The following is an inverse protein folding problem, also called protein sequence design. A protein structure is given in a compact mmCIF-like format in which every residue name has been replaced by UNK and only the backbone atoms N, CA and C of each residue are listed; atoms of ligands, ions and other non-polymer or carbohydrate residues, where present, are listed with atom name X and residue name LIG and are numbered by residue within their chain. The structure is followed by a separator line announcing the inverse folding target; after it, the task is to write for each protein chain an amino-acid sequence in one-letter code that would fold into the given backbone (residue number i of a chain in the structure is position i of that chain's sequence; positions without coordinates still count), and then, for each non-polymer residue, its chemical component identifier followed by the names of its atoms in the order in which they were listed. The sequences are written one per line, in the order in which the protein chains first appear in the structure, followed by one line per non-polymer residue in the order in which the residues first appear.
data_IF_375854243519
#
_entry.id   IF_375854243519
#
_cell.length_a   1.000
_cell.length_b   1.000
_cell.length_c   1.000
_cell.angle_alpha   90.00
_cell.angle_beta   90.00
_cell.angle_gamma   90.00
#
_symmetry.space_group_name_H-M   'P 1'
#
loop_
_entity.id
_entity.type
_entity.pdbx_description
1 polymer ?
#
# COMPACT_ATOMS: atom_id res chain seq x y z
N UNK A 1 -14.79 -26.53 -46.06
CA UNK A 1 -15.04 -25.20 -45.06
C UNK A 1 -15.30 -25.64 -43.77
N UNK A 2 -13.62 -25.88 -43.36
CA UNK A 2 -13.43 -25.88 -41.46
C UNK A 2 -13.98 -24.64 -40.80
N UNK A 3 -14.74 -24.22 -39.94
CA UNK A 3 -14.81 -23.07 -39.05
C UNK A 3 -13.74 -23.63 -38.09
N UNK A 4 -12.99 -23.08 -37.44
CA UNK A 4 -12.13 -23.13 -36.50
C UNK A 4 -12.80 -22.24 -35.22
N UNK A 5 -13.41 -22.80 -34.70
CA UNK A 5 -14.05 -22.61 -33.29
C UNK A 5 -12.74 -22.00 -32.52
N UNK A 6 -12.33 -21.10 -32.74
CA UNK A 6 -11.44 -20.04 -31.55
C UNK A 6 -12.40 -19.80 -30.56
N UNK A 7 -12.42 -20.95 -29.05
CA UNK A 7 -12.57 -20.31 -27.86
C UNK A 7 -11.73 -20.13 -27.36
N UNK A 8 -12.03 -18.50 -27.67
CA UNK A 8 -10.89 -17.98 -26.22
C UNK A 8 -11.45 -17.84 -25.02
N UNK A 9 -10.50 -18.66 -24.59
CA UNK A 9 -11.06 -19.28 -22.82
C UNK A 9 -10.75 -17.57 -22.26
N UNK A 10 -12.13 -17.03 -22.27
CA UNK A 10 -11.89 -16.05 -20.98
C UNK A 10 -11.49 -16.10 -19.73
N UNK A 11 -9.99 -15.96 -19.33
CA UNK A 11 -10.17 -15.90 -18.02
C UNK A 11 -10.50 -14.83 -17.62
N UNK A 12 -10.88 -14.97 -16.98
CA UNK A 12 -11.56 -13.72 -15.82
C UNK A 12 -10.35 -13.18 -15.70
N UNK A 13 -10.24 -11.60 -15.94
CA UNK A 13 -9.04 -10.85 -15.50
C UNK A 13 -9.33 -10.69 -14.20
N UNK A 14 -8.25 -10.90 -13.02
CA UNK A 14 -7.92 -10.94 -12.13
C UNK A 14 -7.52 -9.50 -11.89
N UNK A 15 -8.21 -8.50 -12.18
CA UNK A 15 -7.50 -7.11 -11.77
C UNK A 15 -8.68 -6.33 -12.37
N UNK A 16 -8.18 -4.84 -11.52
CA UNK A 16 -8.44 -3.96 -12.14
C UNK A 16 -7.77 -2.62 -11.92
N UNK A 17 -7.59 -2.14 -13.22
CA UNK A 17 -6.71 -0.89 -13.57
C UNK A 17 -7.23 -0.27 -14.52
N UNK A 18 -6.78 1.32 -14.70
CA UNK A 18 -7.87 2.29 -15.07
C UNK A 18 -7.93 2.29 -16.39
N UNK A 19 -6.54 1.78 -16.96
CA UNK A 19 -6.11 1.54 -19.04
C UNK A 19 -5.54 0.49 -18.48
N UNK A 20 -5.26 -0.84 -19.59
CA UNK A 20 -4.35 -1.27 -19.43
C UNK A 20 -3.69 -1.10 -20.27
N UNK A 21 -3.85 -0.37 -21.59
CA UNK A 21 -3.29 0.00 -22.56
C UNK A 21 -2.12 1.35 -22.33
N UNK A 22 -2.02 1.60 -20.90
CA UNK A 22 -0.78 1.94 -20.22
C UNK A 22 0.54 1.20 -20.22
N UNK A 23 0.15 -0.17 -19.63
CA UNK A 23 1.12 -0.70 -19.64
C UNK A 23 3.03 -0.85 -20.49
N UNK A 24 2.53 -0.44 -21.36
CA UNK A 24 4.31 -0.50 -22.13
C UNK A 24 4.50 0.98 -21.29
N UNK A 25 3.98 2.04 -21.65
CA UNK A 25 4.84 3.81 -20.97
C UNK A 25 5.30 2.45 -19.40
N UNK A 26 4.02 2.23 -18.36
CA UNK A 26 4.57 1.85 -17.41
C UNK A 26 5.35 0.79 -17.06
N UNK A 27 6.08 -0.09 -18.33
CA UNK A 27 7.13 -0.93 -18.23
C UNK A 27 8.13 -0.04 -18.46
N UNK A 28 8.38 0.90 -19.07
CA UNK A 28 9.71 1.95 -19.28
C UNK A 28 9.86 2.53 -18.00
N UNK A 29 9.00 3.13 -16.95
CA UNK A 29 9.17 4.01 -15.89
C UNK A 29 9.29 2.84 -15.13
N UNK A 30 8.82 1.93 -15.24
CA UNK A 30 9.23 0.51 -14.21
C UNK A 30 11.16 0.29 -14.38
N UNK A 31 11.80 0.27 -15.50
CA UNK A 31 12.70 0.27 -16.04
C UNK A 31 13.80 1.20 -15.43
N UNK A 32 13.10 2.95 -15.54
CA UNK A 32 14.04 3.90 -14.59
C UNK A 32 13.91 3.25 -12.93
N UNK A 33 12.82 3.05 -12.54
CA UNK A 33 12.77 2.60 -11.40
C UNK A 33 13.73 1.64 -10.58
N UNK A 34 14.06 0.72 -11.59
CA UNK A 34 14.74 0.21 -11.14
C UNK A 34 16.36 0.05 -10.75
N UNK A 35 16.84 1.07 -11.87
CA UNK A 35 17.81 2.18 -11.71
C UNK A 35 17.85 3.14 -10.83
N UNK A 36 16.97 3.17 -10.06
CA UNK A 36 17.22 4.00 -8.88
C UNK A 36 17.20 3.39 -7.53
N UNK A 37 16.41 2.21 -7.20
CA UNK A 37 16.23 1.22 -6.75
C UNK A 37 17.32 0.05 -6.54
N UNK A 38 18.94 0.24 -5.99
CA UNK A 38 19.85 -0.60 -6.43
C UNK A 38 19.41 -1.78 -5.14
N UNK A 39 19.01 -1.33 -3.84
CA UNK A 39 19.04 -2.61 -3.45
C UNK A 39 18.33 -3.59 -3.35
N UNK A 40 16.84 -3.56 -3.95
CA UNK A 40 16.09 -4.55 -4.18
C UNK A 40 16.75 -5.23 -6.01
N UNK A 41 16.93 -4.72 -6.35
CA UNK A 41 17.83 -5.09 -7.67
C UNK A 41 19.34 -6.13 -7.30
N UNK A 42 19.84 -5.36 -6.04
CA UNK A 42 21.11 -6.41 -5.63
C UNK A 42 20.36 -7.70 -4.62
N UNK A 43 19.14 -7.95 -4.56
CA UNK A 43 18.18 -8.90 -3.75
C UNK A 43 17.60 -10.09 -4.65
N UNK A 44 17.29 -9.18 -5.79
CA UNK A 44 17.01 -10.05 -7.18
C UNK A 44 18.09 -10.89 -7.34
N UNK A 45 19.02 -10.30 -7.96
CA UNK A 45 20.70 -11.45 -7.88
C UNK A 45 20.74 -12.31 -7.14
N UNK A 46 21.18 -11.68 -5.75
CA UNK A 46 21.39 -12.53 -4.90
C UNK A 46 20.74 -14.11 -5.07
N UNK A 47 19.19 -13.90 -4.62
CA UNK A 47 18.76 -15.09 -4.69
C UNK A 47 18.14 -15.35 -6.14
N UNK A 48 18.71 -15.10 -7.44
CA UNK A 48 18.45 -15.99 -8.46
C UNK A 48 17.92 -17.20 -8.66
N UNK A 49 17.04 -17.79 -9.19
CA UNK A 49 17.15 -19.09 -8.92
C UNK A 49 16.56 -20.22 -7.66
N UNK A 50 16.94 -19.20 -6.18
CA UNK A 50 16.44 -19.87 -5.06
C UNK A 50 15.12 -19.70 -4.51
N UNK A 51 14.42 -18.62 -5.09
CA UNK A 51 13.03 -18.82 -4.91
C UNK A 51 12.91 -18.79 -2.80
N UNK A 52 13.11 -17.87 -2.18
CA UNK A 52 13.16 -18.14 -0.72
C UNK A 52 12.01 -17.98 -0.35
N UNK A 53 10.76 -17.64 -1.22
CA UNK A 53 9.77 -16.85 -0.59
C UNK A 53 8.70 -17.95 -1.33
N UNK A 54 9.09 -19.02 -1.89
CA UNK A 54 8.07 -20.13 -2.27
C UNK A 54 6.82 -20.56 -0.91
N UNK A 55 6.03 -20.06 -1.28
CA UNK A 55 4.46 -20.59 -0.74
C UNK A 55 4.33 -19.29 0.20
N UNK A 56 4.84 -18.41 -0.06
CA UNK A 56 4.47 -16.85 0.71
C UNK A 56 3.30 -16.56 -0.24
N UNK A 57 2.09 -16.38 0.28
CA UNK A 57 0.83 -15.49 -0.13
C UNK A 57 0.72 -14.13 0.60
N UNK A 58 1.28 -13.33 -0.36
CA UNK A 58 1.08 -11.58 0.16
C UNK A 58 0.17 -10.82 -0.46
N UNK A 59 -0.33 -10.46 0.66
CA UNK A 59 -1.58 -9.35 0.62
C UNK A 59 -0.90 -7.92 0.56
N UNK A 60 -0.35 -7.07 -0.09
CA UNK A 60 -0.27 -6.16 -0.27
C UNK A 60 -0.89 -5.28 -0.39
N UNK A 61 -0.83 -3.86 0.71
CA UNK A 61 -1.98 -2.56 0.64
C UNK A 61 -0.41 -1.61 0.61
N UNK A 62 -0.44 -1.20 -0.57
CA UNK A 62 0.79 0.14 -0.58
C UNK A 62 0.72 0.62 -1.83
N UNK A 63 0.49 1.88 -1.55
CA UNK A 63 0.77 2.85 -3.15
C UNK A 63 1.60 2.07 -4.19
N UNK A 64 0.65 2.10 -5.14
CA UNK A 64 0.86 1.99 -6.52
C UNK A 64 1.61 2.64 -7.66
N UNK A 65 2.68 2.52 -7.26
CA UNK A 65 3.66 3.51 -8.05
C UNK A 65 4.58 2.90 -9.10
N UNK A 66 5.48 3.27 -9.33
CA UNK A 66 6.40 2.51 -10.13
C UNK A 66 7.80 1.38 -9.66
N UNK A 67 8.06 2.58 -8.29
CA UNK A 67 8.91 1.71 -7.10
C UNK A 67 8.15 0.75 -6.39
N UNK A 68 6.80 0.90 -6.13
CA UNK A 68 5.75 -0.76 -5.74
C UNK A 68 6.01 -1.37 -6.82
N UNK A 69 5.65 -1.03 -8.10
CA UNK A 69 5.88 -2.09 -9.35
C UNK A 69 7.58 -3.10 -9.28
N UNK A 70 8.48 -2.17 -8.90
CA UNK A 70 9.89 -3.12 -8.73
C UNK A 70 9.62 -3.85 -7.60
N UNK A 71 9.35 -3.43 -6.04
CA UNK A 71 8.65 -4.47 -5.42
C UNK A 71 8.49 -5.60 -5.53
N UNK A 72 7.03 -5.41 -5.94
CA UNK A 72 6.11 -6.70 -5.94
C UNK A 72 6.70 -7.62 -7.65
N UNK A 73 7.67 -7.44 -8.05
CA UNK A 73 8.31 -8.09 -8.98
C UNK A 73 9.20 -8.74 -8.56
N UNK A 74 9.74 -7.73 -7.10
CA UNK A 74 11.31 -8.30 -6.90
C UNK A 74 10.66 -9.90 -5.62
N UNK A 75 9.19 -9.23 -4.96
CA UNK A 75 8.73 -10.51 -4.04
C UNK A 75 7.84 -11.83 -5.13
N UNK A 76 7.76 -11.82 -6.61
CA UNK A 76 7.23 -12.60 -7.81
C UNK A 76 8.40 -13.27 -7.86
N UNK A 77 9.87 -12.42 -8.22
CA UNK A 77 11.19 -13.26 -8.44
C UNK A 77 11.89 -14.35 -7.38
N UNK A 78 11.01 -13.43 -6.38
CA UNK A 78 11.77 -14.80 -5.12
C UNK A 78 10.71 -15.71 -4.83
N UNK A 79 9.77 -15.87 -5.52
CA UNK A 79 8.76 -16.51 -5.22
C UNK A 79 7.43 -16.44 -4.72
N UNK A 80 7.07 -15.47 -4.58
CA UNK A 80 5.41 -15.21 -3.47
C UNK A 80 4.50 -15.21 -4.57
N UNK A 81 3.73 -15.89 -4.40
CA UNK A 81 2.46 -15.78 -4.59
C UNK A 81 1.80 -14.05 -4.29
N UNK A 82 1.53 -12.86 -5.24
CA UNK A 82 1.38 -11.65 -4.69
C UNK A 82 -0.15 -11.62 -5.00
N UNK A 83 -1.09 -10.43 -4.38
CA UNK A 83 -2.23 -9.86 -5.14
C UNK A 83 -2.25 -8.45 -4.33
N UNK A 84 -2.18 -7.13 -5.11
CA UNK A 84 -1.98 -5.87 -4.64
C UNK A 84 -3.09 -5.08 -4.60
N UNK A 85 -2.97 -4.25 -3.90
CA UNK A 85 -4.18 -2.65 -3.63
C UNK A 85 -3.20 -1.99 -3.27
N UNK A 86 -3.83 -0.18 -2.91
CA UNK A 86 -3.18 0.76 -3.21
C UNK A 86 -3.80 1.12 -1.28
N UNK A 87 -2.76 1.46 -0.90
CA UNK A 87 -3.48 2.01 0.70
C UNK A 87 -3.74 3.55 0.51
N UNK A 88 -4.10 3.89 -1.04
CA UNK A 88 -4.52 5.17 -0.74
C UNK A 88 -5.28 5.89 -1.94
N UNK A 89 -6.56 6.27 -2.12
CA UNK A 89 -7.53 6.39 -3.06
C UNK A 89 -6.75 7.48 -4.46
N UNK A 90 -5.66 7.94 -4.26
CA UNK A 90 -5.07 9.43 -5.11
C UNK A 90 -3.64 8.69 -5.37
N UNK A 91 -3.07 7.90 -4.78
CA UNK A 91 -1.56 8.02 -4.72
C UNK A 91 -1.33 6.68 -6.21
N UNK A 92 -1.84 6.14 -6.56
CA UNK A 92 -1.36 5.48 -7.52
C UNK A 92 -1.10 5.87 -8.99
N UNK A 93 -0.18 5.51 -9.77
CA UNK A 93 0.48 5.65 -10.66
C UNK A 93 -0.64 4.72 -11.80
N UNK A 94 -1.26 5.24 -12.87
CA UNK A 94 -1.99 4.11 -13.31
C UNK A 94 -1.03 3.48 -14.37
N UNK A 95 -0.13 3.35 -14.85
CA UNK A 95 0.67 2.94 -15.84
C UNK A 95 1.23 2.02 -15.09
N UNK A 96 1.53 2.62 -13.63
CA UNK A 96 2.15 1.31 -13.06
C UNK A 96 1.63 -0.10 -12.55
N UNK A 97 0.07 0.18 -12.37
CA UNK A 97 -1.05 -0.51 -11.99
C UNK A 97 -0.97 -1.55 -13.24
N UNK A 98 -1.18 -0.93 -14.71
CA UNK A 98 -1.08 -1.33 -15.56
C UNK A 98 -0.54 -2.16 -16.26
N UNK A 99 0.69 -1.90 -15.99
CA UNK A 99 2.23 -2.99 -16.32
C UNK A 99 2.56 -3.97 -15.16
N UNK A 100 2.20 -3.68 -14.00
CA UNK A 100 1.92 -5.30 -13.18
C UNK A 100 0.98 -6.01 -13.34
N UNK A 101 -0.28 -5.50 -13.70
CA UNK A 101 -1.22 -6.57 -13.95
C UNK A 101 -1.59 -7.37 -15.46
N UNK A 102 -0.41 -6.47 -16.15
CA UNK A 102 -0.06 -7.30 -17.72
C UNK A 102 0.73 -8.00 -17.69
N UNK A 103 1.77 -8.22 -16.57
CA UNK A 103 2.49 -8.97 -16.61
C UNK A 103 1.87 -10.44 -15.53
N UNK A 104 0.88 -10.59 -15.02
CA UNK A 104 0.07 -11.63 -14.40
C UNK A 104 -0.30 -11.32 -13.14
N UNK A 105 0.54 -10.32 -12.92
CA UNK A 105 -0.13 -10.58 -11.30
C UNK A 105 -1.73 -9.36 -10.70
N UNK A 106 -2.30 -10.25 -9.80
CA UNK A 106 -3.72 -9.72 -9.62
C UNK A 106 -3.30 -7.81 -9.03
N UNK A 107 -3.84 -7.11 -9.54
CA UNK A 107 -3.93 -5.73 -8.96
C UNK A 107 -5.05 -4.96 -9.10
N UNK A 108 -5.42 -4.31 -7.78
CA UNK A 108 -6.43 -3.35 -7.49
C UNK A 108 -6.48 -2.36 -7.28
N UNK A 109 -5.95 -1.64 -8.28
CA UNK A 109 -5.51 0.19 -7.88
C UNK A 109 -5.89 0.88 -9.20
N UNK A 110 -6.66 1.87 -8.84
CA UNK A 110 -6.53 3.25 -9.96
C UNK A 110 -6.57 4.79 -9.26
N UNK A 111 -5.99 5.75 -9.80
CA UNK A 111 -6.17 7.23 -9.37
C UNK A 111 -7.46 7.57 -9.06
N UNK A 112 -8.01 7.81 -7.72
CA UNK A 112 -9.07 8.62 -7.81
C UNK A 112 -10.09 7.23 -7.98
N UNK A 113 -10.42 6.46 -7.06
CA UNK A 113 -11.01 5.12 -6.75
C UNK A 113 -11.74 5.65 -5.61
N UNK A 114 -13.08 5.39 -5.59
CA UNK A 114 -14.38 5.52 -4.42
C UNK A 114 -13.84 5.17 -2.89
N UNK A 115 -14.04 5.59 -2.12
CA UNK A 115 -13.95 4.86 -0.47
C UNK A 115 -14.39 3.47 -0.22
N UNK A 116 -15.35 3.41 -1.55
CA UNK A 116 -16.41 1.96 -1.43
C UNK A 116 -15.73 0.93 -2.37
N UNK A 117 -14.77 1.24 -3.17
CA UNK A 117 -13.96 0.67 -4.59
C UNK A 117 -12.63 0.58 -3.69
N UNK A 118 -12.04 1.17 -2.67
CA UNK A 118 -10.73 1.15 -1.98
C UNK A 118 -11.15 -0.29 -0.99
N UNK A 119 -12.18 -0.03 -0.28
CA UNK A 119 -12.31 -1.31 0.90
C UNK A 119 -12.67 -2.42 -0.14
N UNK A 120 -13.51 -2.60 -1.13
CA UNK A 120 -13.47 -3.64 -2.02
C UNK A 120 -12.62 -4.09 -2.50
N UNK A 121 -11.47 -3.17 -2.95
CA UNK A 121 -9.90 -3.41 -3.35
C UNK A 121 -9.38 -4.50 -2.27
N UNK A 122 -9.25 -3.63 -1.07
CA UNK A 122 -8.68 -4.51 0.45
C UNK A 122 -8.88 -5.62 0.51
N UNK A 123 -10.43 -5.98 0.52
CA UNK A 123 -11.16 -7.15 0.35
C UNK A 123 -10.69 -8.12 -0.80
N UNK A 124 -10.12 -7.53 -1.70
CA UNK A 124 -9.83 -8.58 -3.06
C UNK A 124 -8.36 -9.19 -3.20
N UNK A 125 -7.67 -8.39 -2.74
CA UNK A 125 -6.00 -8.82 -2.00
C UNK A 125 -5.92 -10.25 -1.22
N UNK A 126 -6.96 -10.18 -0.56
CA UNK A 126 -7.38 -11.67 0.59
C UNK A 126 -7.51 -12.40 -0.10
N UNK A 127 -8.31 -12.49 -1.24
CA UNK A 127 -8.97 -13.62 -2.08
C UNK A 127 -7.42 -14.39 -3.03
N UNK A 128 -6.78 -15.23 -2.70
CA UNK A 128 -6.48 -16.53 -3.29
C UNK A 128 -7.31 -17.85 -3.49
N UNK A 129 -6.77 -18.08 -4.52
CA UNK A 129 -7.66 -19.28 -4.84
C UNK A 129 -8.51 -20.39 -4.14
N UNK A 130 -7.53 -21.34 -3.99
CA UNK A 130 -8.60 -22.17 -2.68
C UNK A 130 -7.58 -22.18 -1.68
N UNK A 131 -6.96 -21.33 -1.46
CA UNK A 131 -5.88 -20.80 0.03
C UNK A 131 -6.31 -19.30 0.20
N UNK A 132 -6.00 -19.16 1.68
CA UNK A 132 -5.40 -17.62 2.50
C UNK A 132 -4.15 -17.05 1.94
N UNK A 133 -4.35 -15.68 2.49
CA UNK A 133 -2.78 -15.54 2.57
C UNK A 133 -2.77 -15.36 3.58
N UNK A 134 -0.98 -15.20 3.68
CA UNK A 134 -0.62 -15.85 4.77
C UNK A 134 0.80 -14.36 5.35
N UNK A 135 0.99 -13.89 4.64
CA UNK A 135 1.81 -12.40 4.78
C UNK A 135 0.71 -11.14 4.37
N UNK A 136 0.80 -10.56 5.29
CA UNK A 136 0.68 -8.86 4.61
C UNK A 136 1.56 -8.08 4.98
N UNK A 137 1.64 -7.47 3.49
CA UNK A 137 2.43 -6.46 3.57
C UNK A 137 1.64 -4.99 3.57
N UNK A 138 1.85 -4.03 4.63
CA UNK A 138 0.69 -2.55 4.84
C UNK A 138 1.45 -1.30 4.83
N UNK A 139 0.63 -0.60 4.58
CA UNK A 139 1.02 0.80 4.60
C UNK A 139 0.36 1.32 5.43
N UNK A 140 -0.03 2.17 6.32
CA UNK A 140 -1.16 3.03 7.32
C UNK A 140 -1.87 1.40 8.49
N UNK A 141 -1.73 0.26 8.11
CA UNK A 141 -2.43 -0.67 9.02
C UNK A 141 -4.05 -1.18 8.36
N UNK A 142 -4.14 -0.64 7.27
CA UNK A 142 -6.00 -0.89 6.83
C UNK A 142 -6.25 -2.68 6.29
N UNK A 143 -5.20 -2.78 5.62
CA UNK A 143 -5.54 -4.12 5.07
C UNK A 143 -4.97 -5.08 6.41
N UNK A 144 -4.52 -4.23 7.11
CA UNK A 144 -4.54 -5.27 8.84
C UNK A 144 -5.54 -5.29 9.81
N UNK A 145 -6.19 -4.06 9.63
CA UNK A 145 -8.12 -3.92 10.60
C UNK A 145 -8.57 -4.21 9.88
N UNK A 146 -8.89 -4.23 8.63
CA UNK A 146 -9.73 -5.03 7.88
C UNK A 146 -10.14 -6.87 8.79
N UNK A 147 -8.90 -7.54 8.62
CA UNK A 147 -8.99 -8.63 8.84
C UNK A 147 -9.23 -8.62 10.48
N UNK A 148 -8.82 -7.61 11.15
CA UNK A 148 -9.21 -7.79 12.67
C UNK A 148 -10.12 -7.67 13.18
N UNK A 149 -10.76 -6.43 12.63
CA UNK A 149 -12.39 -5.67 12.92
C UNK A 149 -13.34 -7.22 12.03
N UNK A 150 -12.60 -7.60 10.91
CA UNK A 150 -13.86 -8.42 10.47
C UNK A 150 -13.94 -9.71 11.79
N UNK A 151 -12.56 -9.96 12.26
CA UNK A 151 -12.97 -11.59 12.65
C UNK A 151 -13.52 -10.85 13.99
N UNK A 152 -12.91 -9.76 14.89
CA UNK A 152 -14.01 -8.92 15.58
C UNK A 152 -15.34 -9.45 15.81
N UNK A 153 -15.79 -8.72 14.43
CA UNK A 153 -17.59 -9.03 14.48
C UNK A 153 -18.00 -10.06 13.80
N UNK A 154 -17.17 -10.96 13.03
CA UNK A 154 -17.81 -12.42 13.37
C UNK A 154 -17.34 -13.17 14.01
N UNK A 155 -16.89 -13.27 15.51
CA UNK A 155 -17.29 -13.36 16.71
C UNK A 155 -18.12 -13.15 17.51
N UNK A 156 -19.02 -12.10 16.52
CA UNK A 156 -20.28 -11.70 17.50
C UNK A 156 -20.23 -9.78 18.57
N UNK A 157 -18.80 -9.50 17.78
CA UNK A 157 -19.31 -7.94 18.50
C UNK A 157 -19.09 -7.16 17.43
N UNK A 158 -20.28 -7.01 17.58
CA UNK A 158 -20.66 -6.02 15.99
C UNK A 158 -21.37 -4.87 15.95
N UNK A 159 -21.82 -4.58 17.55
CA UNK A 159 -21.98 -2.85 17.80
C UNK A 159 -21.13 -1.86 16.90
N UNK A 160 -19.75 -1.65 16.85
CA UNK A 160 -19.03 -0.75 16.31
C UNK A 160 -19.32 -0.45 14.79
N UNK A 161 -20.14 -1.65 14.17
CA UNK A 161 -20.42 -1.27 12.97
C UNK A 161 -21.73 -0.59 12.63
N UNK A 162 -22.27 -0.26 13.41
CA UNK A 162 -23.14 0.88 13.52
C UNK A 162 -23.23 2.33 13.76
N UNK A 163 -21.68 2.38 14.35
CA UNK A 163 -21.31 3.84 14.61
C UNK A 163 -20.27 4.47 14.43
N UNK A 164 -20.15 4.12 12.72
CA UNK A 164 -19.05 4.99 11.95
C UNK A 164 -18.59 6.49 12.86
N UNK A 165 -17.66 7.20 12.62
CA UNK A 165 -17.54 8.53 13.58
C UNK A 165 -16.65 9.27 11.67
N UNK A 166 -16.44 8.45 10.77
CA UNK A 166 -15.85 9.03 9.65
C UNK A 166 -16.43 8.26 8.21
N UNK A 167 -16.26 8.82 6.79
CA UNK A 167 -16.99 8.25 5.78
C UNK A 167 -15.81 6.96 5.30
N UNK A 168 -14.47 7.21 6.31
CA UNK A 168 -13.72 6.05 6.04
C UNK A 168 -14.08 5.16 6.57
N UNK A 169 -14.21 5.33 7.95
CA UNK A 169 -14.95 4.17 8.60
C UNK A 169 -16.33 3.42 7.94
N UNK A 170 -17.36 4.57 6.90
CA UNK A 170 -18.84 3.25 7.03
C UNK A 170 -18.35 2.74 5.63
N UNK A 171 -17.48 3.00 4.90
CA UNK A 171 -17.34 2.36 3.73
C UNK A 171 -16.49 1.25 4.19
N UNK A 172 -15.63 1.01 5.08
CA UNK A 172 -14.78 -0.05 6.02
C UNK A 172 -16.15 -1.23 6.46
N UNK A 173 -16.79 -0.58 7.57
CA UNK A 173 -17.93 -1.52 8.22
C UNK A 173 -18.66 -1.63 6.81
N UNK A 174 -19.34 -1.09 5.77
CA UNK A 174 -20.30 -1.26 4.74
C UNK A 174 -19.30 -2.51 4.40
N UNK A 175 -17.79 -2.94 3.72
CA UNK A 175 -17.54 -3.75 3.30
C UNK A 175 -17.44 -5.51 3.92
N UNK A 176 -16.92 -4.59 5.25
CA UNK A 176 -17.08 -5.70 6.65
C UNK A 176 -18.41 -6.65 6.30
N UNK A 177 -19.51 -5.91 6.92
CA UNK A 177 -21.05 -6.48 6.83
C UNK A 177 -21.22 -7.43 5.08
N UNK A 178 -20.91 -6.68 4.00
CA UNK A 178 -20.85 -7.60 3.02
C UNK A 178 -20.02 -8.68 2.99
N UNK A 179 -18.83 -8.69 3.56
CA UNK A 179 -17.92 -9.82 3.40
C UNK A 179 -18.75 -10.84 4.35
N UNK A 180 -19.38 -10.74 5.72
CA UNK A 180 -20.07 -11.46 6.81
C UNK A 180 -20.73 -12.15 6.19
N UNK A 181 -21.93 -11.39 5.32
CA UNK A 181 -23.22 -11.87 4.65
C UNK A 181 -22.61 -12.87 3.59
N UNK A 182 -21.31 -12.53 2.32
CA UNK A 182 -20.53 -13.77 1.74
C UNK A 182 -20.41 -14.56 2.19
N UNK A 183 -19.67 -15.04 3.24
CA UNK A 183 -18.62 -16.08 3.43
C UNK A 183 -18.20 -16.13 4.97
N UNK A 184 -19.10 -16.74 5.70
CA UNK A 184 -19.02 -17.27 7.18
C UNK A 184 -18.38 -17.62 7.45
N UNK A 185 -17.48 -17.17 8.70
CA UNK A 185 -16.07 -17.66 9.03
C UNK A 185 -14.81 -17.30 7.95
N UNK A 186 -15.17 -16.79 7.02
CA UNK A 186 -13.79 -16.34 6.35
C UNK A 186 -12.93 -15.41 6.78
N UNK A 187 -13.33 -14.45 7.78
CA UNK A 187 -12.52 -13.76 8.29
C UNK A 187 -11.54 -14.67 9.70
N UNK A 188 -12.07 -15.50 10.29
CA UNK A 188 -11.30 -16.15 11.06
C UNK A 188 -10.21 -16.92 10.27
N UNK A 189 -10.54 -17.58 9.35
CA UNK A 189 -9.98 -18.43 8.54
C UNK A 189 -8.42 -17.35 8.28
N UNK A 190 -8.53 -16.25 7.58
CA UNK A 190 -7.87 -15.22 6.93
C UNK A 190 -6.96 -14.94 8.53
N UNK A 191 -7.36 -14.41 9.48
CA UNK A 191 -6.69 -14.16 10.81
C UNK A 191 -5.43 -15.41 10.89
N UNK A 192 -6.84 -16.43 11.05
CA UNK A 192 -5.62 -17.63 11.62
C UNK A 192 -4.50 -18.02 10.41
N UNK A 193 -4.26 -17.99 9.46
CA UNK A 193 -3.31 -17.89 8.19
C UNK A 193 -2.23 -17.13 8.22
N UNK A 194 -2.68 -15.78 8.80
CA UNK A 194 -1.66 -14.80 8.60
C UNK A 194 -0.32 -14.92 9.48
N UNK A 195 0.83 -15.84 9.02
CA UNK A 195 2.15 -15.53 9.76
C UNK A 195 2.66 -14.35 10.18
N UNK A 196 2.26 -13.49 9.88
CA UNK A 196 3.05 -12.06 9.93
C UNK A 196 2.71 -10.63 9.13
N UNK A 197 2.89 -9.45 9.54
CA UNK A 197 2.69 -8.29 9.00
C UNK A 197 3.89 -7.51 9.16
N UNK A 198 4.44 -7.09 7.58
CA UNK A 198 5.35 -5.64 7.67
C UNK A 198 4.34 -4.62 7.92
N UNK A 199 5.09 -3.24 7.92
CA UNK A 199 4.39 -2.31 8.36
C UNK A 199 5.64 -1.47 7.68
N UNK A 200 4.71 -0.08 6.62
CA UNK A 200 5.68 0.67 6.07
C UNK A 200 5.74 2.14 7.05
N UNK A 201 4.56 2.07 7.72
CA UNK A 201 4.51 4.19 7.99
C UNK A 201 4.02 3.91 9.33
N UNK A 202 4.30 4.82 9.91
CA UNK A 202 4.31 5.59 11.49
C UNK A 202 3.48 4.87 11.64
N UNK A 203 1.77 5.60 11.09
CA UNK A 203 0.66 5.99 11.29
C UNK A 203 -0.15 4.00 11.72
N UNK A 204 0.24 3.24 11.07
CA UNK A 204 -0.41 1.53 10.98
C UNK A 204 0.94 0.96 11.83
N UNK A 205 2.31 1.66 12.32
CA UNK A 205 2.69 0.95 13.39
C UNK A 205 2.70 1.36 14.45
N UNK A 206 1.85 2.51 14.80
CA UNK A 206 1.47 3.23 16.00
C UNK A 206 -0.03 2.04 16.13
N UNK A 207 -0.84 2.04 15.25
CA UNK A 207 -1.80 1.20 15.68
C UNK A 207 -1.73 -0.24 15.82
N UNK A 208 -0.38 -1.12 15.38
CA UNK A 208 0.35 -2.22 15.96
C UNK A 208 0.48 -2.10 17.37
N UNK A 209 0.91 -1.10 17.85
CA UNK A 209 1.57 -1.29 18.76
C UNK A 209 0.61 -1.03 20.25
N UNK A 210 -0.40 -0.55 19.71
CA UNK A 210 -1.85 -0.45 20.21
C UNK A 210 -2.66 -1.77 20.72
N UNK A 211 -2.48 -2.36 19.66
CA UNK A 211 -2.95 -3.70 19.31
C UNK A 211 -2.24 -4.49 20.52
N UNK A 212 -0.99 -4.49 20.45
CA UNK A 212 0.17 -5.29 20.99
C UNK A 212 -0.08 -5.07 22.44
N UNK A 213 -0.05 -3.32 22.94
CA UNK A 213 -0.66 -3.27 24.44
C UNK A 213 -1.93 -3.61 24.61
N UNK A 214 -2.73 -3.96 23.86
CA UNK A 214 -3.98 -4.40 24.47
C UNK A 214 -3.68 -5.96 24.47
N UNK A 215 -3.16 -6.79 24.27
CA UNK A 215 -2.43 -8.14 23.51
C UNK A 215 -4.09 -8.85 22.38
N UNK A 216 -4.01 -7.64 22.01
CA UNK A 216 -5.27 -7.88 20.52
C UNK A 216 -4.27 -7.98 19.22
N UNK A 217 -2.97 -8.04 19.11
CA UNK A 217 -2.19 -8.08 17.94
C UNK A 217 -1.86 -10.21 18.00
N UNK A 218 -2.62 -10.39 17.04
CA UNK A 218 -2.90 -12.04 17.30
C UNK A 218 -1.64 -12.80 16.16
N UNK A 219 -0.37 -11.77 15.70
CA UNK A 219 0.65 -12.69 14.62
C UNK A 219 1.73 -11.73 15.15
N UNK A 220 3.02 -11.95 14.35
CA UNK A 220 3.74 -11.02 14.78
C UNK A 220 3.77 -10.19 13.63
N UNK A 221 4.29 -8.83 13.88
CA UNK A 221 4.33 -7.27 13.36
C UNK A 221 6.16 -6.94 13.26
N UNK A 222 5.91 -6.67 11.60
CA UNK A 222 7.40 -5.96 11.64
C UNK A 222 7.39 -4.47 11.18
N UNK A 223 8.26 -3.55 11.88
CA UNK A 223 7.85 -2.09 12.28
C UNK A 223 9.23 -2.05 11.38
N UNK A 224 9.03 -1.62 9.92
CA UNK A 224 9.94 -1.50 8.44
C UNK A 224 9.91 -0.03 9.11
N UNK A 225 9.36 0.81 9.19
CA UNK A 225 8.91 2.44 9.62
C UNK A 225 10.40 2.74 10.55
N UNK A 226 10.72 2.24 11.25
CA UNK A 226 11.81 2.54 12.40
C UNK A 226 13.19 2.11 12.04
N UNK A 227 13.18 1.48 10.81
CA UNK A 227 14.75 0.32 10.12
C UNK A 227 15.35 2.63 10.12
N UNK A 228 16.69 1.87 10.33
CA UNK A 228 17.47 3.24 9.74
C UNK A 228 17.23 3.45 8.62
N UNK A 229 17.39 2.79 7.53
CA UNK A 229 17.51 2.98 6.10
C UNK A 229 16.09 3.14 5.74
N UNK A 230 15.42 3.28 6.12
CA UNK A 230 13.46 3.82 5.92
C UNK A 230 13.44 5.18 6.72
N UNK A 231 13.18 5.35 8.02
CA UNK A 231 13.24 6.39 8.85
C UNK A 231 13.96 7.44 8.77
N UNK A 232 15.53 7.16 8.36
CA UNK A 232 16.25 8.19 8.28
C UNK A 232 16.50 8.68 7.07
N UNK A 233 16.10 8.35 6.42
CA UNK A 233 16.18 8.46 4.50
C UNK A 233 14.82 8.74 4.62
N UNK A 234 13.89 7.91 3.74
CA UNK A 234 12.79 7.75 3.42
C UNK A 234 12.30 9.11 3.75
N UNK A 235 11.36 8.94 5.08
CA UNK A 235 10.87 10.28 5.65
C UNK A 235 11.12 11.23 5.69
N UNK A 236 12.85 11.30 5.50
CA UNK A 236 13.06 12.85 5.48
C UNK A 236 13.66 13.36 4.01
N UNK A 237 14.48 12.77 3.25
CA UNK A 237 14.61 12.60 1.65
C UNK A 237 13.40 12.48 0.73
N UNK A 238 13.21 10.72 1.14
CA UNK A 238 11.76 11.07 -0.24
C UNK A 238 11.18 12.14 0.08
N UNK A 239 10.35 12.66 1.16
CA UNK A 239 9.40 13.55 1.38
C UNK A 239 10.06 15.36 1.05
N UNK A 240 11.42 15.19 1.16
CA UNK A 240 12.31 16.83 0.40
C UNK A 240 12.02 16.30 -0.69
N UNK A 241 12.42 15.23 -1.77
CA UNK A 241 11.88 15.22 -3.35
C UNK A 241 10.44 15.24 -3.42
N UNK A 242 9.48 14.58 -2.80
CA UNK A 242 7.99 14.19 -3.78
C UNK A 242 7.32 15.72 -3.19
N UNK A 243 7.60 16.46 -1.64
CA UNK A 243 6.12 17.14 -1.68
C UNK A 243 6.64 18.48 -2.75
N UNK A 244 7.57 19.13 -2.92
CA UNK A 244 7.43 20.05 -3.91
C UNK A 244 7.38 19.96 -5.10
N UNK A 245 7.67 18.95 -5.81
CA UNK A 245 7.29 17.89 -7.03
C UNK A 245 5.13 17.85 -6.96
N UNK A 246 5.08 17.17 -5.82
CA UNK A 246 3.25 17.22 -5.96
C UNK A 246 2.60 18.41 -5.74
N UNK A 247 3.01 19.42 -5.28
CA UNK A 247 2.70 20.25 -5.30
C UNK A 247 2.41 20.86 -6.50
N UNK A 248 3.65 21.42 -7.20
CA UNK A 248 3.88 21.96 -8.80
C UNK A 248 3.07 20.56 -9.49
N UNK A 249 3.20 19.59 -9.52
CA UNK A 249 2.39 18.94 -10.74
C UNK A 249 0.69 19.33 -10.53
N UNK A 250 0.29 19.73 -9.03
CA UNK A 250 -1.28 19.45 -8.56
C UNK A 250 -1.34 20.63 -8.66
N UNK A 251 -0.77 21.95 -8.88
CA UNK A 251 -1.12 23.85 -8.91
C UNK A 251 -0.18 24.11 -10.46
N UNK A 252 0.25 23.72 -10.12
CA UNK A 252 1.28 25.19 -11.36
C UNK A 252 2.03 25.85 -10.88
N UNK A 253 2.24 26.24 -9.44
CA UNK A 253 2.19 27.34 -8.19
C UNK A 253 4.02 26.82 -8.31
N UNK A 254 4.45 28.56 -8.32
CA UNK A 254 6.23 28.75 -7.96
C UNK A 254 6.00 28.85 -6.96
N UNK A 255 7.19 28.27 -6.14
CA UNK A 255 7.41 28.03 -4.48
C UNK A 255 8.07 29.59 -4.22
N UNK A 256 8.88 30.11 -5.07
CA UNK A 256 9.53 31.02 -4.68
C UNK A 256 9.06 32.23 -4.40
N UNK A 257 9.38 32.92 -3.03
CA UNK A 257 9.04 34.23 -2.40
C UNK A 257 7.46 34.16 -1.55
N UNK A 258 6.98 32.87 -1.87
CA UNK A 258 5.32 32.20 -0.84
C UNK A 258 5.69 32.26 0.85
N UNK A 259 4.80 32.58 1.35
CA UNK A 259 5.32 32.01 2.35
C UNK A 259 4.52 30.67 2.89
N UNK A 260 5.39 29.70 3.41
CA UNK A 260 4.85 28.36 3.78
C UNK A 260 5.01 28.00 5.26
N UNK A 261 3.68 27.41 5.61
CA UNK A 261 3.77 26.71 6.78
C UNK A 261 3.74 25.38 6.78
N UNK A 262 4.64 24.66 7.85
CA UNK A 262 4.95 22.94 8.00
C UNK A 262 4.09 22.81 9.25
N UNK A 263 3.35 21.87 9.33
CA UNK A 263 2.65 21.87 10.60
C UNK A 263 3.27 20.49 10.95
N UNK A 264 4.43 20.42 11.84
CA UNK A 264 5.23 19.32 12.35
C UNK A 264 6.52 19.20 11.72
N UNK A 265 7.58 19.34 12.60
CA UNK A 265 8.93 19.17 12.71
C UNK A 265 10.16 17.60 13.00
N UNK A 266 9.16 16.88 12.75
CA UNK A 266 9.95 15.54 12.78
C UNK A 266 10.51 15.45 11.23
N UNK A 267 10.79 14.10 11.03
CA UNK A 267 11.67 13.59 9.56
C UNK A 267 11.20 13.99 8.58
N UNK A 268 9.69 14.48 8.49
CA UNK A 268 8.98 13.90 7.20
C UNK A 268 8.66 15.89 7.26
N UNK A 269 8.73 16.70 8.05
CA UNK A 269 8.45 18.22 8.48
C UNK A 269 9.81 18.81 8.02
N UNK A 270 10.92 17.89 8.72
CA UNK A 270 12.30 18.25 8.41
C UNK A 270 12.62 18.49 6.54
N UNK A 271 12.74 17.80 6.15
CA UNK A 271 12.55 17.18 5.02
C UNK A 271 11.56 18.37 3.79
N UNK A 272 10.52 18.18 4.45
CA UNK A 272 9.33 19.32 3.97
C UNK A 272 10.00 20.96 3.69
N UNK A 273 10.59 21.33 4.89
CA UNK A 273 10.64 22.38 4.97
C UNK A 273 12.04 22.80 4.27
N UNK A 274 13.20 22.23 4.31
CA UNK A 274 13.91 21.74 3.92
C UNK A 274 14.00 22.00 2.52
N UNK A 275 12.79 21.29 1.86
CA UNK A 275 12.30 21.62 -0.17
C UNK A 275 11.97 23.15 -0.37
N UNK A 276 11.36 23.42 0.43
CA UNK A 276 10.31 24.52 0.55
C UNK A 276 11.32 25.79 0.76
N UNK A 277 12.11 25.79 1.24
CA UNK A 277 13.55 26.31 1.17
C UNK A 277 13.83 26.72 0.60
N UNK A 278 14.48 25.64 0.35
CA UNK A 278 15.71 25.51 -1.18
C UNK A 278 14.53 25.85 -2.30
N UNK A 279 13.59 25.92 -2.64
CA UNK A 279 12.50 26.49 -3.88
C UNK A 279 11.95 27.54 -3.54
N UNK A 280 12.57 28.38 -2.66
CA UNK A 280 12.30 29.74 -2.46
C UNK A 280 11.32 30.31 -2.23
N UNK A 281 11.24 29.76 -0.90
CA UNK A 281 9.91 29.78 -0.21
C UNK A 281 10.10 30.59 1.42
N UNK A 282 9.46 31.44 1.87
CA UNK A 282 9.74 31.58 3.02
C UNK A 282 9.10 30.69 4.29
N UNK A 283 9.49 30.11 4.65
CA UNK A 283 9.15 28.85 5.20
C UNK A 283 9.12 29.08 6.81
N UNK A 284 7.32 28.52 7.75
CA UNK A 284 7.77 29.10 8.99
C UNK A 284 6.84 27.44 9.43
N UNK A 285 7.63 26.81 10.49
CA UNK A 285 7.38 25.52 11.31
C UNK A 285 6.47 25.52 12.64
N UNK A 286 5.84 24.93 12.98
CA UNK A 286 4.81 25.06 14.51
C UNK A 286 5.06 23.39 14.63
N UNK A 287 5.40 23.44 15.57
CA UNK A 287 6.12 21.73 16.32
C UNK A 287 5.69 21.56 17.93
N UNK A 288 5.18 20.94 18.45
CA UNK A 288 4.68 20.41 19.23
C UNK A 288 5.81 19.70 20.49
N UNK A 289 6.43 18.72 19.91
CA UNK A 289 7.62 18.39 20.95
C UNK A 289 8.78 19.60 20.57
N UNK A 290 9.09 19.94 22.05
CA UNK A 290 10.21 20.97 22.04
C UNK A 290 11.32 20.52 21.56
N UNK A 291 11.82 19.10 21.69
CA UNK A 291 12.97 18.58 20.87
C UNK A 291 13.28 18.36 19.60
N UNK A 292 12.35 18.22 18.67
CA UNK A 292 12.08 18.31 17.50
C UNK A 292 11.87 19.97 17.16
N UNK A 293 11.35 21.07 17.97
CA UNK A 293 11.23 22.57 17.35
C UNK A 293 12.68 23.00 18.14
N UNK A 294 13.44 22.56 18.69
CA UNK A 294 14.94 22.87 18.92
C UNK A 294 15.75 22.76 17.28
#
# INVERSE_FOLDING_TARGET
TYTENCRENKMSKDFIVKDIDLASFGRKEIAIAETEMPGLMAIRKEFEGKKPLKGARISGSLHMTIQTAVLIETLVDLGADVRWASCNIFSTQDHAAAAIAKSGVPVFAYKGETLDEYWDYADKIFLFKEETANLILDDGGDATMYILLGARAEGGDTDFLENPTSEEEEALFKQIKKRLQSSKGWFFKQKQSILGVSEETTTGVNRLYQLEREGKLPFPAINVNDSVTKSKFDNKYGCKESLVDGIRRATDTMMAGKVAVVCGYGDVGKGSAASLRGAGARVKVTEVDPICAL
#
